data_IF_061853637469
#
_entry.id   IF_061853637469
#
_cell.length_a   1.000
_cell.length_b   1.000
_cell.length_c   1.000
_cell.angle_alpha   90.00
_cell.angle_beta   90.00
_cell.angle_gamma   90.00
#
_symmetry.space_group_name_H-M   'P 1'
#
loop_
_entity.id
_entity.type
_entity.pdbx_description
1 polymer ?
#
# COMPACT_ATOMS: atom_id res chain seq x y z
N UNK A 1 0.29 31.69 -29.91
CA UNK A 1 1.16 31.03 -28.88
C UNK A 1 1.69 31.45 -27.76
N UNK A 2 0.75 32.06 -27.38
CA UNK A 2 1.10 32.50 -25.52
C UNK A 2 -0.13 30.72 -25.12
N UNK A 3 -1.23 30.93 -25.20
CA UNK A 3 -2.13 29.78 -24.83
C UNK A 3 -1.43 28.47 -24.37
N UNK A 4 -0.49 28.22 -25.64
CA UNK A 4 -0.43 26.97 -25.93
C UNK A 4 1.24 26.94 -24.82
N UNK A 5 2.13 28.03 -24.81
CA UNK A 5 3.03 28.08 -23.82
C UNK A 5 2.64 28.13 -22.01
N UNK A 6 1.27 28.03 -21.63
CA UNK A 6 1.19 28.65 -20.34
C UNK A 6 0.16 26.84 -20.77
N UNK A 7 -0.35 26.08 -21.26
CA UNK A 7 -0.66 24.64 -21.34
C UNK A 7 0.50 24.22 -21.06
N UNK A 8 1.15 24.59 -22.16
CA UNK A 8 2.66 22.70 -22.10
C UNK A 8 3.03 22.90 -20.77
N UNK A 9 3.55 24.62 -19.85
CA UNK A 9 3.86 24.90 -18.77
C UNK A 9 3.40 23.89 -17.79
N UNK A 10 1.74 23.68 -17.75
CA UNK A 10 0.89 23.39 -16.65
C UNK A 10 1.10 21.96 -16.63
N UNK A 11 0.89 21.17 -17.94
CA UNK A 11 0.91 19.70 -18.12
C UNK A 11 2.25 19.37 -17.78
N UNK A 12 3.43 19.90 -18.09
CA UNK A 12 4.53 19.69 -17.48
C UNK A 12 5.09 19.67 -16.05
N UNK A 13 3.98 20.44 -15.31
CA UNK A 13 4.00 20.53 -13.77
C UNK A 13 2.82 19.26 -13.39
N UNK A 14 2.01 19.38 -13.88
CA UNK A 14 1.38 17.93 -13.78
C UNK A 14 2.12 16.54 -13.36
N UNK A 15 3.36 16.27 -14.77
CA UNK A 15 3.53 15.73 -14.84
C UNK A 15 4.97 14.80 -13.70
N UNK A 16 5.77 16.52 -13.47
CA UNK A 16 6.37 16.70 -12.61
C UNK A 16 6.29 16.11 -11.46
N UNK A 17 4.74 16.44 -11.01
CA UNK A 17 3.77 15.83 -9.60
C UNK A 17 3.95 14.37 -9.78
N UNK A 18 3.35 13.78 -10.87
CA UNK A 18 3.61 12.58 -10.97
C UNK A 18 4.83 11.48 -11.11
N UNK A 19 5.71 12.32 -11.41
CA UNK A 19 7.06 12.00 -11.19
C UNK A 19 7.78 11.61 -9.95
N UNK A 20 7.38 13.08 -9.72
CA UNK A 20 7.72 12.44 -7.76
C UNK A 20 7.42 12.03 -7.07
N UNK A 21 5.78 11.56 -7.25
CA UNK A 21 5.55 10.62 -6.79
C UNK A 21 5.83 9.29 -7.21
N UNK A 22 6.90 9.00 -7.97
CA UNK A 22 7.40 7.45 -8.79
C UNK A 22 8.76 7.45 -8.00
N UNK A 23 9.20 9.25 -7.59
CA UNK A 23 10.50 8.94 -6.89
C UNK A 23 10.58 8.22 -5.28
N UNK A 24 8.93 8.84 -4.65
CA UNK A 24 8.71 8.65 -3.53
C UNK A 24 8.46 6.90 -3.65
N UNK A 25 7.95 6.23 -4.35
CA UNK A 25 7.65 5.01 -4.45
C UNK A 25 8.66 4.43 -4.78
N UNK A 26 9.54 4.50 -5.56
CA UNK A 26 11.01 3.67 -5.36
C UNK A 26 11.69 3.50 -4.04
N UNK A 27 11.98 4.49 -3.07
CA UNK A 27 12.74 4.54 -2.35
C UNK A 27 11.57 3.53 -1.18
N UNK A 28 10.95 2.87 -1.71
CA UNK A 28 10.16 1.62 -0.73
C UNK A 28 10.15 0.55 -0.92
N UNK A 29 10.91 0.48 -2.43
CA UNK A 29 11.26 -0.96 -3.19
C UNK A 29 12.43 -1.70 -2.77
N UNK A 30 12.88 -2.30 -2.20
CA UNK A 30 14.40 -3.34 -1.70
C UNK A 30 14.81 -3.77 -2.97
N UNK A 31 16.08 -3.24 -3.41
CA UNK A 31 17.28 -3.16 -4.54
C UNK A 31 18.57 -3.22 -4.26
N UNK A 32 19.06 -3.79 -5.27
CA UNK A 32 20.97 -3.92 -4.96
C UNK A 32 21.69 -3.68 -6.15
N UNK A 33 21.94 -2.28 -6.50
CA UNK A 33 22.10 -1.41 -5.38
C UNK A 33 21.18 -0.64 -5.44
N UNK A 34 21.51 0.00 -3.98
CA UNK A 34 20.25 1.22 -3.32
C UNK A 34 19.14 1.99 -4.58
N UNK A 35 20.57 2.70 -5.84
CA UNK A 35 20.39 3.82 -7.01
C UNK A 35 20.13 2.90 -8.31
N UNK A 36 19.97 1.66 -8.27
CA UNK A 36 19.23 0.84 -9.63
C UNK A 36 18.59 1.76 -10.00
N UNK A 37 18.77 2.40 -11.38
CA UNK A 37 17.53 3.26 -12.50
C UNK A 37 16.41 2.29 -12.27
N UNK A 38 15.04 1.95 -11.76
CA UNK A 38 14.30 1.25 -12.14
C UNK A 38 13.60 2.13 -13.56
N UNK A 39 12.87 2.03 -14.62
CA UNK A 39 11.45 2.07 -15.23
C UNK A 39 10.40 2.19 -13.88
N UNK A 40 8.93 3.02 -14.60
CA UNK A 40 7.89 3.28 -14.94
C UNK A 40 7.48 1.69 -14.40
N UNK A 41 7.59 0.90 -15.11
CA UNK A 41 7.23 -0.35 -15.17
C UNK A 41 7.38 -1.39 -14.31
N UNK A 42 8.66 -1.31 -13.98
CA UNK A 42 9.48 -2.02 -12.72
C UNK A 42 9.45 -1.61 -11.67
N UNK A 43 8.84 0.00 -11.71
CA UNK A 43 8.84 0.04 -10.04
C UNK A 43 7.28 -0.50 -9.94
N UNK A 44 6.64 -0.47 -10.89
CA UNK A 44 5.19 -1.07 -10.56
C UNK A 44 4.67 -2.50 -9.78
N UNK A 45 5.66 -3.22 -11.00
CA UNK A 45 5.24 -4.66 -10.47
C UNK A 45 6.73 -5.00 -8.97
N UNK A 46 7.50 -4.59 -9.11
CA UNK A 46 8.23 -4.40 -8.05
C UNK A 46 7.59 -4.43 -6.42
N UNK A 47 6.80 -3.22 -6.67
CA UNK A 47 6.42 -2.51 -5.83
C UNK A 47 4.90 -4.13 -5.25
N UNK A 48 4.22 -3.99 -5.99
CA UNK A 48 3.31 -4.96 -5.95
C UNK A 48 3.51 -6.46 -5.49
N UNK A 49 4.49 -6.52 -6.16
CA UNK A 49 4.95 -8.13 -5.52
C UNK A 49 5.63 -7.83 -4.60
N UNK A 50 6.63 -6.56 -3.87
CA UNK A 50 6.56 -6.41 -2.32
C UNK A 50 5.54 -6.45 -1.16
N UNK A 51 4.53 -5.49 -1.69
CA UNK A 51 3.24 -5.70 -1.11
C UNK A 51 2.49 -7.27 -0.87
N UNK A 52 2.40 -8.21 -1.72
CA UNK A 52 1.98 -9.10 -1.64
C UNK A 52 2.94 -9.78 -0.94
N UNK A 53 4.41 -9.96 -0.87
CA UNK A 53 5.81 -11.16 0.25
C UNK A 53 5.15 -10.85 1.55
N UNK A 54 5.30 -9.23 1.64
CA UNK A 54 4.78 -8.67 3.08
C UNK A 54 3.71 -9.36 3.43
N UNK A 55 2.46 -9.43 3.04
CA UNK A 55 0.84 -9.87 3.59
C UNK A 55 0.99 -11.29 3.73
N UNK A 56 2.28 -12.09 2.76
CA UNK A 56 1.94 -12.97 2.78
C UNK A 56 2.80 -13.49 4.26
N UNK A 57 3.70 -12.79 4.73
CA UNK A 57 5.21 -12.94 5.66
C UNK A 57 4.32 -12.83 6.91
N UNK A 58 3.40 -11.78 6.90
CA UNK A 58 2.64 -11.29 8.19
C UNK A 58 1.60 -12.23 8.51
N UNK A 59 1.23 -13.02 7.50
CA UNK A 59 -0.19 -14.23 7.64
C UNK A 59 0.79 -15.62 7.91
N UNK A 60 1.56 -15.94 7.72
CA UNK A 60 2.27 -17.10 8.31
C UNK A 60 3.28 -16.99 9.52
N UNK A 61 3.14 -15.72 9.64
CA UNK A 61 3.89 -15.26 11.32
C UNK A 61 2.71 -16.00 12.08
N UNK A 62 1.94 -15.37 11.96
CA UNK A 62 0.15 -15.20 12.92
C UNK A 62 -0.29 -17.09 13.15
N UNK A 63 0.11 -18.08 12.35
CA UNK A 63 -0.08 -19.61 12.17
C UNK A 63 1.50 -20.39 12.92
N UNK A 64 2.82 -19.43 13.17
CA UNK A 64 3.84 -20.39 13.81
C UNK A 64 3.63 -20.51 15.55
N UNK A 65 3.03 -19.28 15.82
CA UNK A 65 2.42 -19.27 17.43
C UNK A 65 1.28 -20.35 17.81
N UNK A 66 0.89 -21.17 16.90
CA UNK A 66 0.10 -21.98 17.92
C UNK A 66 0.70 -23.75 17.65
N UNK A 67 1.71 -23.73 18.26
CA UNK A 67 2.52 -24.86 17.93
C UNK A 67 2.21 -24.92 19.73
N UNK A 68 1.24 -26.03 20.10
CA UNK A 68 1.12 -26.68 21.43
C UNK A 68 2.14 -27.72 21.70
N UNK A 69 2.91 -27.15 22.70
CA UNK A 69 3.52 -28.37 23.44
C UNK A 69 2.99 -29.72 23.14
N UNK A 70 4.20 -30.29 22.51
CA UNK A 70 3.87 -32.10 22.30
C UNK A 70 4.06 -32.94 23.63
N UNK A 71 2.87 -32.94 24.86
CA UNK A 71 3.09 -33.90 25.48
C UNK A 71 1.70 -34.76 25.49
N UNK A 72 2.20 -36.03 25.60
CA UNK A 72 0.73 -36.65 25.12
C UNK A 72 0.46 -36.84 26.89
N UNK A 73 -0.70 -36.27 26.99
CA UNK A 73 -1.53 -36.41 28.29
C UNK A 73 -3.20 -36.69 27.70
N UNK A 74 -3.54 -38.10 27.92
CA UNK A 74 -5.22 -38.46 27.82
C UNK A 74 -5.96 -37.27 28.54
N UNK A 75 -7.03 -37.06 27.53
CA UNK A 75 -8.63 -36.33 28.06
C UNK A 75 -9.37 -36.30 27.71
N UNK A 76 -10.29 -37.22 27.82
CA UNK A 76 -11.95 -36.56 26.87
C UNK A 76 -12.54 -35.81 27.30
N UNK A 77 -13.81 -35.69 26.29
CA UNK A 77 -14.86 -34.65 26.63
C UNK A 77 -14.75 -32.98 25.84
N UNK A 78 -15.75 -32.82 25.09
CA UNK A 78 -17.14 -32.52 25.02
C UNK A 78 -17.68 -31.14 24.74
N UNK A 79 -18.29 -30.88 23.79
CA UNK A 79 -19.72 -29.73 23.83
C UNK A 79 -19.20 -28.42 22.78
N UNK A 80 -19.95 -28.04 22.36
CA UNK A 80 -20.05 -27.26 21.91
C UNK A 80 -20.26 -25.72 21.64
N UNK A 81 -20.63 -25.67 20.32
CA UNK A 81 -21.38 -24.31 19.85
C UNK A 81 -21.25 -22.82 19.71
N UNK A 82 -21.56 -22.18 18.95
CA UNK A 82 -21.71 -20.95 18.24
C UNK A 82 -20.30 -20.38 17.98
N UNK A 83 -20.56 -19.20 16.93
CA UNK A 83 -21.51 -18.66 16.24
C UNK A 83 -21.15 -16.92 16.65
N UNK A 84 -20.97 -16.20 15.91
CA UNK A 84 -20.85 -14.86 15.81
C UNK A 84 -19.83 -14.12 14.65
N UNK A 85 -19.54 -13.98 13.53
CA UNK A 85 -19.13 -12.89 13.10
C UNK A 85 -19.13 -11.59 13.70
N UNK A 86 -18.01 -10.54 13.36
CA UNK A 86 -18.14 -9.58 13.81
C UNK A 86 -17.11 -8.66 12.67
N UNK A 87 -17.99 -8.08 11.81
CA UNK A 87 -17.59 -7.41 10.65
C UNK A 87 -16.84 -5.99 11.20
N UNK A 88 -15.02 -5.48 11.11
CA UNK A 88 -14.84 -4.64 11.43
C UNK A 88 -15.50 -2.81 10.86
N UNK A 89 -15.54 -2.35 11.77
CA UNK A 89 -16.37 -0.70 11.64
C UNK A 89 -15.79 -0.13 10.69
N UNK A 90 -17.02 0.10 9.53
CA UNK A 90 -16.62 0.75 8.43
C UNK A 90 -16.83 2.95 8.80
N UNK A 91 -15.91 3.78 9.47
CA UNK A 91 -15.88 4.53 9.50
C UNK A 91 -14.32 5.32 10.01
N UNK A 92 -13.31 5.33 8.70
CA UNK A 92 -12.63 6.00 8.65
C UNK A 92 -12.10 6.71 7.73
N UNK A 93 -12.77 7.18 6.87
CA UNK A 93 -13.11 8.07 5.27
C UNK A 93 -13.84 9.37 5.71
N UNK A 94 -13.89 10.26 6.63
CA UNK A 94 -14.54 11.54 6.93
C UNK A 94 -13.22 11.99 7.59
N UNK A 95 -12.24 12.79 6.68
CA UNK A 95 -11.32 13.59 7.06
C UNK A 95 -9.80 13.89 5.88
N UNK A 96 -9.69 13.35 5.09
CA UNK A 96 -8.95 13.60 3.85
C UNK A 96 -10.02 15.15 3.09
N UNK A 97 -9.95 15.84 4.06
CA UNK A 97 -10.30 17.61 3.21
C UNK A 97 -9.10 17.75 2.39
N UNK A 98 -8.84 17.47 1.10
CA UNK A 98 -8.22 17.79 0.14
C UNK A 98 -8.56 19.57 -0.05
N UNK A 99 -7.95 19.96 0.24
CA UNK A 99 -7.18 21.84 0.27
C UNK A 99 -7.76 21.67 -1.54
N UNK A 100 -9.29 22.44 -1.57
CA UNK A 100 -9.47 22.22 -2.69
C UNK A 100 -8.87 23.48 -3.35
N UNK A 101 -7.46 23.80 -3.36
CA UNK A 101 -7.19 25.11 -3.58
C UNK A 101 -6.22 25.13 -4.62
N UNK A 102 -5.83 24.32 -5.84
CA UNK A 102 -4.72 24.26 -6.79
C UNK A 102 -5.97 24.44 -8.10
N UNK A 103 -7.10 24.42 -7.97
CA UNK A 103 -7.61 24.81 -9.28
C UNK A 103 -8.05 26.24 -9.46
N UNK A 104 -8.41 27.09 -8.66
CA UNK A 104 -8.28 28.33 -9.02
C UNK A 104 -7.21 29.33 -9.26
N UNK A 105 -6.51 29.25 -10.70
CA UNK A 105 -6.09 30.89 -10.50
C UNK A 105 -6.18 30.69 -12.10
N UNK A 106 -7.39 31.39 -12.78
CA UNK A 106 -7.98 32.36 -13.56
C UNK A 106 -6.59 33.23 -13.99
N UNK A 107 -6.92 33.32 -15.05
CA UNK A 107 -5.91 34.29 -16.40
C UNK A 107 -4.38 34.00 -16.55
#
# INVERSE_FOLDING_TARGET
VVRRIFTNSRERWRQQNVNGAFAELRKLIPTHPPDKKLSKNEILRLYINFLAKLLNDQEEEGTQRAKPGKDPVVGAGGGGGGGGGSAPPEDLLQDVRVPSGCWDHGL
#
